data_IF_957509798568
#
_entry.id   IF_957509798568
#
_cell.length_a   1.000
_cell.length_b   1.000
_cell.length_c   1.000
_cell.angle_alpha   90.00
_cell.angle_beta   90.00
_cell.angle_gamma   90.00
#
_symmetry.space_group_name_H-M   'P 1'
#
loop_
_entity.id
_entity.type
_entity.pdbx_description
1 polymer ?
#
# COMPACT_ATOMS: atom_id res chain seq x y z
N UNK A 1 -9.93 -5.14 30.14
CA UNK A 1 -8.14 -5.35 29.20
C UNK A 1 -7.69 -4.58 28.47
N UNK A 2 -6.48 -4.77 28.32
CA UNK A 2 -5.89 -3.66 27.64
C UNK A 2 -6.03 -3.93 25.51
N UNK A 3 -5.89 -2.92 24.99
CA UNK A 3 -6.24 -3.48 23.49
C UNK A 3 -5.31 -2.38 22.94
N UNK A 4 -4.64 -2.89 21.51
CA UNK A 4 -3.97 -2.04 20.91
C UNK A 4 -4.43 -2.31 19.11
N UNK A 5 -5.28 -1.09 19.05
CA UNK A 5 -5.75 -1.50 17.33
C UNK A 5 -4.75 -1.16 16.53
N UNK A 6 -4.58 -2.40 15.62
CA UNK A 6 -3.71 -2.77 14.83
C UNK A 6 -3.72 -1.59 13.17
N UNK A 7 -2.95 -1.52 12.87
CA UNK A 7 -3.28 -0.81 11.44
C UNK A 7 -4.15 -1.82 10.54
N UNK A 8 -4.20 -2.95 10.26
CA UNK A 8 -5.12 -4.19 9.85
C UNK A 8 -6.27 -3.65 10.29
N UNK A 9 -6.80 -3.03 11.16
CA UNK A 9 -8.09 -3.10 11.95
C UNK A 9 -8.33 -4.29 12.76
N UNK A 10 -7.52 -5.06 13.35
CA UNK A 10 -7.60 -6.36 14.06
C UNK A 10 -6.91 -5.67 15.35
N UNK A 11 -7.49 -5.66 16.72
CA UNK A 11 -7.29 -5.71 17.65
C UNK A 11 -6.24 -6.51 18.37
N UNK A 12 -5.26 -5.99 19.19
CA UNK A 12 -4.11 -6.75 19.65
C UNK A 12 -4.69 -6.66 21.40
N UNK A 13 -4.56 -7.74 21.89
CA UNK A 13 -4.72 -7.81 23.28
C UNK A 13 -3.15 -7.72 24.07
N UNK A 14 -3.31 -6.60 25.08
CA UNK A 14 -1.85 -6.34 25.95
C UNK A 14 -2.29 -7.21 27.11
N UNK A 15 -1.54 -7.89 27.68
CA UNK A 15 -1.03 -7.18 29.25
C UNK A 15 -1.14 -6.27 29.84
N UNK A 16 -1.77 -6.80 31.18
CA UNK A 16 -2.95 -5.51 31.73
C UNK A 16 -1.32 -4.87 31.99
N UNK A 17 -0.64 -4.96 32.94
CA UNK A 17 0.00 -4.56 33.76
C UNK A 17 1.89 -4.14 33.33
N UNK A 18 1.49 -5.13 31.65
CA UNK A 18 2.63 -4.87 30.53
C UNK A 18 3.03 -3.79 29.98
N UNK A 19 4.06 -3.19 29.54
CA UNK A 19 4.92 -2.44 28.50
C UNK A 19 3.45 -1.93 27.39
N UNK A 20 3.15 -1.09 27.18
CA UNK A 20 2.49 -0.88 25.98
C UNK A 20 2.77 -1.02 24.86
N UNK A 21 4.34 -1.26 24.57
CA UNK A 21 5.04 -1.84 23.53
C UNK A 21 4.77 -3.54 23.86
N UNK A 22 4.91 -4.00 24.93
CA UNK A 22 4.60 -5.55 24.97
C UNK A 22 4.57 -6.26 23.56
N UNK A 23 4.90 -7.22 23.79
CA UNK A 23 4.25 -8.43 22.59
C UNK A 23 2.68 -8.76 23.34
N UNK A 24 1.73 -8.95 22.25
CA UNK A 24 0.36 -8.77 22.52
C UNK A 24 0.34 -10.76 22.77
N UNK A 25 -0.74 -10.78 23.65
CA UNK A 25 -1.13 -12.26 24.15
C UNK A 25 -2.45 -12.37 23.27
N UNK A 26 -3.35 -11.92 22.11
CA UNK A 26 -4.13 -12.55 21.20
C UNK A 26 -4.45 -11.40 20.31
N UNK A 27 -4.73 -11.86 19.43
CA UNK A 27 -5.33 -11.02 18.34
C UNK A 27 -6.80 -11.30 18.27
N UNK A 28 -7.22 -10.49 18.09
CA UNK A 28 -9.06 -10.09 18.05
C UNK A 28 -9.39 -9.70 16.75
N UNK A 29 -10.00 -10.31 15.83
CA UNK A 29 -9.98 -10.20 14.38
C UNK A 29 -11.62 -9.54 14.47
N UNK A 30 -12.38 -8.70 13.86
CA UNK A 30 -13.57 -8.35 13.96
C UNK A 30 -14.15 -9.44 12.76
N UNK A 31 -15.48 -9.35 12.77
CA UNK A 31 -16.12 -10.12 11.75
C UNK A 31 -17.33 -9.03 11.10
N UNK A 32 -17.47 -8.55 11.90
CA UNK A 32 -18.62 -7.11 11.31
C UNK A 32 -18.40 -5.34 11.38
N UNK A 33 -19.24 -4.61 11.20
CA UNK A 33 -18.95 -3.23 11.29
C UNK A 33 -19.09 -3.20 12.35
N UNK A 34 -18.29 -1.98 12.76
CA UNK A 34 -18.46 -1.60 14.07
C UNK A 34 -19.77 -0.95 14.66
N UNK A 35 -20.11 -0.82 15.86
CA UNK A 35 -21.09 -0.02 16.18
C UNK A 35 -20.41 1.10 17.45
N UNK A 36 -21.19 2.28 17.29
CA UNK A 36 -20.29 3.12 17.78
C UNK A 36 -21.73 3.92 19.04
N UNK A 37 -21.48 3.67 20.08
CA UNK A 37 -22.79 5.00 20.96
C UNK A 37 -22.26 6.16 20.75
N UNK A 38 -24.07 6.79 20.73
CA UNK A 38 -24.02 7.94 20.92
C UNK A 38 -25.05 8.29 21.95
N UNK A 39 -24.62 9.77 22.17
CA UNK A 39 -25.93 9.53 24.06
C UNK A 39 -27.20 9.98 23.05
N UNK A 40 -27.25 10.38 22.34
CA UNK A 40 -29.16 10.89 21.99
C UNK A 40 -29.40 9.94 21.49
N UNK A 41 -28.73 8.81 20.99
CA UNK A 41 -29.76 7.61 20.63
C UNK A 41 -28.88 6.45 20.47
N UNK A 42 -28.34 6.05 21.44
CA UNK A 42 -27.57 4.85 21.66
C UNK A 42 -26.47 4.28 20.88
N UNK A 43 -26.34 3.12 20.87
CA UNK A 43 -25.57 1.87 19.98
C UNK A 43 -26.05 2.02 18.36
N UNK A 44 -25.44 2.88 17.71
CA UNK A 44 -25.73 3.12 15.99
C UNK A 44 -24.76 1.90 15.62
N UNK A 45 -25.30 1.55 14.08
CA UNK A 45 -24.67 0.92 13.42
C UNK A 45 -23.75 1.65 12.51
N UNK A 46 -22.35 1.61 12.26
CA UNK A 46 -21.47 2.32 11.71
C UNK A 46 -21.88 2.51 10.68
N UNK A 47 -22.29 3.65 10.21
CA UNK A 47 -22.94 3.37 9.13
C UNK A 47 -21.75 4.03 8.03
N UNK A 48 -21.58 3.14 6.78
CA UNK A 48 -19.90 3.69 6.13
C UNK A 48 -19.62 5.11 5.56
N UNK A 49 -19.43 5.70 6.46
CA UNK A 49 -19.42 7.22 6.29
C UNK A 49 -17.53 7.93 4.94
N UNK A 50 -17.87 7.29 3.80
CA UNK A 50 -16.84 8.15 3.25
C UNK A 50 -16.71 9.63 3.51
N UNK A 51 -18.00 10.20 3.86
CA UNK A 51 -17.96 11.42 4.24
C UNK A 51 -17.16 11.89 5.24
N UNK A 52 -17.15 11.30 6.49
CA UNK A 52 -16.19 11.83 7.24
C UNK A 52 -14.65 11.42 7.33
N UNK A 53 -14.56 10.36 6.67
CA UNK A 53 -12.96 9.92 6.01
C UNK A 53 -12.50 11.48 5.32
N UNK A 54 -13.54 11.76 4.36
CA UNK A 54 -13.17 12.79 4.05
C UNK A 54 -12.56 14.37 4.79
N UNK A 55 -13.31 14.33 5.59
CA UNK A 55 -13.53 15.34 6.79
C UNK A 55 -12.37 14.88 7.94
N UNK A 56 -11.83 14.28 8.14
CA UNK A 56 -10.82 13.57 8.89
C UNK A 56 -9.01 13.50 8.02
N UNK A 57 -9.71 13.84 6.29
CA UNK A 57 -8.26 13.74 6.08
C UNK A 57 -7.21 13.82 6.28
N UNK A 58 -6.41 13.47 6.89
CA UNK A 58 -4.94 14.76 7.24
C UNK A 58 -4.36 15.46 5.99
N UNK A 59 -3.76 16.58 5.96
CA UNK A 59 -3.91 17.70 5.26
C UNK A 59 -2.68 17.89 5.36
N UNK A 60 -1.58 17.22 6.03
CA UNK A 60 -0.26 17.43 5.77
C UNK A 60 0.04 16.74 6.66
N UNK A 61 1.21 15.91 6.36
CA UNK A 61 2.09 14.27 6.78
C UNK A 61 2.25 14.45 8.71
N UNK A 62 3.19 15.81 9.23
CA UNK A 62 2.89 15.16 10.70
C UNK A 62 1.27 15.12 11.18
N UNK A 63 0.03 15.78 10.77
CA UNK A 63 -0.96 15.11 10.81
C UNK A 63 -1.48 13.96 10.82
N UNK A 64 -0.95 13.10 9.79
CA UNK A 64 -1.28 11.88 9.28
C UNK A 64 -0.30 11.02 10.25
N UNK A 65 1.20 11.60 10.96
CA UNK A 65 1.62 11.14 12.01
C UNK A 65 1.54 10.94 13.00
N UNK A 66 0.85 12.31 13.76
CA UNK A 66 0.18 12.43 14.91
C UNK A 66 -0.96 11.03 14.81
N UNK A 67 -1.99 11.65 14.24
CA UNK A 67 -3.32 10.45 13.63
C UNK A 67 -2.82 9.12 13.85
N UNK A 68 -1.75 8.75 13.22
CA UNK A 68 -1.43 7.08 13.12
C UNK A 68 -0.82 7.01 14.53
N UNK A 69 -0.34 7.48 14.73
CA UNK A 69 0.29 7.45 16.96
C UNK A 69 -0.72 7.47 17.67
N UNK A 70 -1.75 8.18 17.39
CA UNK A 70 -3.20 7.64 17.90
C UNK A 70 -3.47 6.95 17.72
N UNK A 71 -3.90 6.60 16.38
CA UNK A 71 -4.80 5.05 16.14
C UNK A 71 -3.90 3.89 16.83
N UNK A 72 -2.56 3.77 16.90
CA UNK A 72 -2.21 2.74 17.84
C UNK A 72 -2.07 2.99 19.14
N UNK A 73 -2.46 3.61 19.90
CA UNK A 73 -2.80 4.01 21.32
C UNK A 73 -2.97 2.75 21.96
N UNK A 74 -2.73 2.09 22.98
CA UNK A 74 -3.61 1.26 23.85
C UNK A 74 -4.64 1.61 24.56
N UNK A 75 -5.64 1.13 24.12
CA UNK A 75 -7.33 1.91 24.89
C UNK A 75 -7.44 0.61 25.66
N UNK A 76 -8.18 1.09 26.81
CA UNK A 76 -9.07 0.16 27.55
C UNK A 76 -10.59 -0.29 26.96
N UNK A 77 -10.51 -1.80 27.45
CA UNK A 77 -11.61 -2.28 26.54
C UNK A 77 -12.21 -3.74 27.46
N UNK A 78 -13.55 -3.82 27.45
CA UNK A 78 -14.09 -4.46 28.02
C UNK A 78 -14.61 -5.57 26.97
N UNK A 79 -14.11 -7.11 27.05
CA UNK A 79 -14.69 -8.61 26.31
C UNK A 79 -16.29 -8.83 26.96
N UNK A 80 -16.91 -8.67 26.35
CA UNK A 80 -18.57 -9.11 26.35
C UNK A 80 -19.19 -10.57 25.57
N UNK A 81 -18.66 -11.57 26.25
CA UNK A 81 -18.94 -12.82 25.78
C UNK A 81 -20.71 -12.74 25.30
N UNK A 82 -21.60 -12.30 26.12
CA UNK A 82 -22.75 -12.23 25.60
C UNK A 82 -23.76 -13.98 26.51
N UNK A 83 -24.76 -14.23 26.39
CA UNK A 83 -25.82 -15.07 26.94
C UNK A 83 -25.40 -16.38 26.03
N UNK A 84 -25.12 -16.55 24.85
CA UNK A 84 -24.91 -17.41 24.03
C UNK A 84 -23.24 -18.67 24.04
N UNK A 85 -22.75 -17.85 25.52
CA UNK A 85 -21.15 -18.55 25.01
C UNK A 85 -20.88 -17.80 24.69
N UNK A 86 -19.26 -18.21 24.53
CA UNK A 86 -18.12 -17.01 23.57
C UNK A 86 -18.64 -16.98 22.41
N UNK A 87 -19.06 -17.89 21.85
CA UNK A 87 -19.78 -17.80 19.91
C UNK A 87 -19.77 -16.44 19.45
N UNK A 88 -20.11 -15.45 20.34
CA UNK A 88 -19.95 -14.06 19.67
C UNK A 88 -19.35 -13.28 20.37
N UNK A 89 -18.21 -12.86 20.97
CA UNK A 89 -17.72 -12.23 21.47
C UNK A 89 -17.86 -10.98 20.65
N UNK A 90 -18.56 -9.56 21.98
CA UNK A 90 -18.32 -8.45 21.72
C UNK A 90 -17.13 -7.73 22.21
N UNK A 91 -16.18 -6.76 21.56
CA UNK A 91 -15.31 -6.22 22.30
C UNK A 91 -16.09 -4.91 22.25
N UNK A 92 -15.85 -4.17 23.45
CA UNK A 92 -16.71 -2.58 23.58
C UNK A 92 -15.16 -1.93 24.27
N UNK A 93 -14.78 -1.07 23.54
CA UNK A 93 -13.58 0.19 24.09
C UNK A 93 -13.79 1.77 23.06
N UNK A 94 -13.10 2.56 23.93
CA UNK A 94 -13.53 3.74 23.73
C UNK A 94 -12.53 4.17 22.52
N UNK A 95 -12.57 5.23 21.30
CA UNK A 95 -11.66 5.00 20.44
C UNK A 95 -10.73 5.89 20.86
N UNK A 96 -9.05 5.36 20.57
CA UNK A 96 -8.20 6.44 20.54
C UNK A 96 -8.10 7.92 19.77
N UNK A 97 -8.96 7.68 18.71
CA UNK A 97 -9.14 9.01 17.29
C UNK A 97 -10.35 9.76 18.13
N UNK A 98 -10.53 11.09 17.90
CA UNK A 98 -11.62 12.21 17.72
C UNK A 98 -12.73 11.29 16.88
N UNK A 99 -14.01 11.33 17.61
CA UNK A 99 -14.46 12.38 18.84
C UNK A 99 -14.29 11.04 20.07
N UNK A 100 -13.52 10.01 19.80
CA UNK A 100 -13.69 9.49 21.11
C UNK A 100 -14.74 8.38 21.41
N UNK A 101 -15.61 7.92 20.44
CA UNK A 101 -16.64 7.78 21.06
C UNK A 101 -16.87 5.95 21.37
N UNK A 102 -17.61 5.37 22.23
CA UNK A 102 -17.35 4.19 22.65
C UNK A 102 -17.77 3.39 21.30
N UNK A 103 -16.73 1.67 21.26
CA UNK A 103 -16.57 1.68 19.79
C UNK A 103 -17.72 -0.06 20.27
N UNK A 104 -18.26 -0.41 19.71
CA UNK A 104 -18.56 -2.28 19.62
C UNK A 104 -18.20 -2.81 18.71
N UNK A 105 -17.43 -4.13 18.71
CA UNK A 105 -17.12 -5.01 17.40
C UNK A 105 -17.44 -6.42 17.68
N UNK A 106 -18.26 -6.95 16.76
CA UNK A 106 -18.36 -8.13 17.08
C UNK A 106 -16.74 -8.58 16.63
N UNK A 107 -16.18 -10.14 17.04
CA UNK A 107 -14.39 -10.70 17.23
C UNK A 107 -14.98 -11.94 17.08
N UNK A 108 -14.31 -12.56 16.33
CA UNK A 108 -13.91 -14.13 16.13
C UNK A 108 -14.14 -14.65 17.46
N UNK A 109 -14.96 -16.17 17.58
CA UNK A 109 -14.59 -17.01 18.99
C UNK A 109 -13.40 -17.13 19.39
N UNK A 110 -12.65 -17.54 18.44
CA UNK A 110 -11.42 -17.92 18.58
C UNK A 110 -10.28 -16.78 18.89
N UNK A 111 -9.69 -16.43 20.16
CA UNK A 111 -8.67 -15.58 20.64
C UNK A 111 -6.95 -16.41 19.77
N UNK A 112 -6.75 -15.87 18.61
CA UNK A 112 -5.72 -16.47 18.35
C UNK A 112 -4.24 -16.37 18.66
N UNK A 113 -3.07 -17.05 19.04
CA UNK A 113 -1.75 -16.03 19.37
C UNK A 113 -1.32 -15.41 18.26
N UNK A 114 -0.68 -14.66 18.28
CA UNK A 114 0.12 -13.67 17.83
C UNK A 114 0.82 -14.59 16.89
N UNK A 115 0.58 -14.39 15.33
CA UNK A 115 1.38 -14.96 14.27
C UNK A 115 1.91 -14.23 14.03
N UNK A 116 3.43 -14.40 13.74
CA UNK A 116 4.22 -13.34 13.19
C UNK A 116 3.87 -13.71 11.60
N UNK A 117 3.07 -12.68 11.07
CA UNK A 117 2.28 -13.02 10.19
C UNK A 117 2.16 -11.22 8.98
N UNK A 118 2.68 -11.16 8.14
CA UNK A 118 1.88 -10.92 6.93
C UNK A 118 0.59 -9.57 6.88
N UNK A 119 1.24 -8.27 6.98
CA UNK A 119 0.46 -7.32 7.59
C UNK A 119 -0.80 -7.56 6.86
N UNK A 120 -2.21 -7.62 8.11
CA UNK A 120 -3.55 -7.55 7.38
C UNK A 120 -3.70 -5.72 6.77
N UNK A 121 -4.41 -5.81 5.51
CA UNK A 121 -4.50 -4.16 4.73
C UNK A 121 -5.85 -4.03 5.58
N UNK A 122 -5.69 -3.00 6.09
CA UNK A 122 -6.96 -2.43 6.93
C UNK A 122 -6.64 -0.95 5.91
N UNK A 123 -7.61 -0.50 5.01
CA UNK A 123 -7.74 0.51 4.12
C UNK A 123 -7.43 1.79 4.30
N UNK A 124 -8.11 2.13 5.44
CA UNK A 124 -7.77 3.39 6.80
C UNK A 124 -6.53 3.32 6.74
N UNK A 125 -5.92 2.60 7.66
CA UNK A 125 -4.32 2.74 8.17
C UNK A 125 -3.33 2.82 6.64
N UNK A 126 -3.78 2.21 5.65
CA UNK A 126 -2.48 2.10 4.44
C UNK A 126 -2.49 3.66 4.25
N UNK A 127 -3.82 4.46 4.10
CA UNK A 127 -3.61 5.52 3.42
C UNK A 127 -2.96 6.18 4.90
N UNK A 128 -2.61 6.59 6.08
CA UNK A 128 -1.97 7.18 6.78
C UNK A 128 -0.64 6.80 7.18
N UNK A 129 -0.51 5.61 6.59
CA UNK A 129 0.79 4.91 6.75
C UNK A 129 1.81 5.91 6.12
N UNK A 130 1.90 5.76 4.76
CA UNK A 130 2.40 6.65 3.81
C UNK A 130 2.76 8.25 4.59
N UNK A 131 1.56 9.13 4.65
CA UNK A 131 2.20 10.33 5.09
C UNK A 131 3.12 10.40 6.40
N UNK A 132 2.44 9.26 7.87
CA UNK A 132 3.48 9.49 8.54
C UNK A 132 4.44 8.80 8.37
N UNK A 133 5.40 7.74 7.71
CA UNK A 133 6.48 7.84 7.32
C UNK A 133 6.83 8.54 6.55
N UNK A 134 6.36 9.42 5.81
CA UNK A 134 7.20 10.65 5.18
C UNK A 134 7.36 12.01 6.39
N UNK A 135 5.92 11.33 7.24
CA UNK A 135 6.18 12.64 8.15
C UNK A 135 7.87 12.56 9.17
N UNK A 136 8.00 11.59 9.57
CA UNK A 136 9.23 10.50 10.11
C UNK A 136 11.04 11.16 9.57
N UNK A 137 10.77 10.77 8.48
CA UNK A 137 11.74 11.38 7.44
C UNK A 137 12.19 12.57 7.06
N UNK A 138 10.86 13.15 7.12
CA UNK A 138 10.83 15.05 7.05
C UNK A 138 11.43 15.74 8.31
N UNK A 139 10.74 15.05 9.69
CA UNK A 139 11.42 15.36 10.76
C UNK A 139 13.06 15.02 11.29
N UNK A 140 13.61 13.93 10.31
CA UNK A 140 14.85 13.27 10.24
C UNK A 140 15.46 14.79 9.61
N UNK A 141 15.07 15.19 8.66
CA UNK A 141 15.61 15.89 7.27
C UNK A 141 15.75 17.14 7.55
N UNK A 142 14.22 17.55 8.61
CA UNK A 142 14.67 19.15 9.65
C UNK A 142 15.37 19.17 10.25
N UNK A 143 15.97 18.00 10.90
CA UNK A 143 17.35 18.50 11.98
C UNK A 143 18.48 18.14 11.78
N UNK A 144 18.63 17.91 10.13
CA UNK A 144 20.11 18.53 9.55
C UNK A 144 20.09 19.78 9.05
N UNK A 145 21.14 19.87 9.37
CA UNK A 145 21.30 21.41 8.63
C UNK A 145 21.12 21.51 7.29
N UNK A 146 20.75 22.88 6.66
CA UNK A 146 20.85 22.99 5.34
C UNK A 146 21.92 22.83 4.03
N UNK A 147 21.40 21.75 3.76
CA UNK A 147 22.67 20.96 3.11
C UNK A 147 22.68 22.04 1.47
N UNK A 148 23.26 21.18 0.41
CA UNK A 148 22.86 21.49 -0.83
C UNK A 148 22.03 20.95 -1.55
N UNK A 149 21.53 21.05 -2.69
CA UNK A 149 20.84 20.66 -3.32
C UNK A 149 20.70 19.44 -3.94
N UNK A 150 20.01 18.23 -3.34
CA UNK A 150 19.69 17.13 -4.33
C UNK A 150 20.41 16.85 -5.59
N UNK A 151 21.01 16.11 -5.87
CA UNK A 151 21.57 15.41 -7.23
C UNK A 151 20.26 15.11 -8.05
N UNK A 152 19.98 14.94 -9.34
CA UNK A 152 18.98 14.14 -10.17
C UNK A 152 19.53 12.80 -9.75
N UNK A 153 18.47 12.26 -10.07
CA UNK A 153 18.21 10.71 -9.86
C UNK A 153 17.60 9.93 -10.45
N UNK A 154 18.10 8.51 -10.87
CA UNK A 154 17.81 7.60 -11.58
C UNK A 154 17.39 6.05 -11.00
N UNK A 155 16.48 5.62 -10.51
CA UNK A 155 16.27 4.82 -9.65
C UNK A 155 15.80 3.64 -11.07
N UNK A 156 15.35 1.79 -10.60
CA UNK A 156 15.42 0.93 -11.22
C UNK A 156 15.83 -0.18 -11.30
N UNK A 157 15.22 -1.07 -11.65
CA UNK A 157 15.88 -2.39 -11.52
C UNK A 157 16.65 -2.61 -12.69
N UNK A 158 18.05 -3.12 -12.61
CA UNK A 158 18.77 -3.70 -13.78
C UNK A 158 18.24 -3.70 -15.33
N UNK A 159 18.78 -2.73 -16.55
CA UNK A 159 18.13 -3.01 -17.67
C UNK A 159 17.59 -4.28 -18.21
N UNK A 160 18.62 -5.03 -17.74
CA UNK A 160 18.56 -6.67 -18.52
C UNK A 160 17.36 -7.17 -17.63
N UNK A 161 17.26 -7.17 -16.75
CA UNK A 161 15.53 -7.45 -15.84
C UNK A 161 14.58 -6.85 -16.77
N UNK A 162 14.64 -5.74 -16.57
CA UNK A 162 13.53 -4.74 -16.99
C UNK A 162 13.37 -5.21 -18.61
N UNK A 163 14.24 -5.63 -19.25
CA UNK A 163 13.86 -6.52 -20.59
C UNK A 163 13.86 -7.33 -20.88
N UNK A 164 14.30 -8.41 -20.08
CA UNK A 164 14.19 -9.84 -20.18
C UNK A 164 12.89 -10.16 -19.35
N UNK A 165 12.08 -9.89 -18.36
CA UNK A 165 11.41 -10.87 -17.54
C UNK A 165 10.05 -10.36 -18.47
N UNK A 166 9.26 -9.17 -19.32
CA UNK A 166 8.35 -8.96 -19.72
C UNK A 166 8.18 -10.23 -20.72
N UNK A 167 9.26 -10.69 -21.80
CA UNK A 167 8.98 -11.78 -22.86
C UNK A 167 8.87 -12.96 -22.47
N UNK A 168 9.87 -13.58 -21.63
CA UNK A 168 9.75 -14.67 -21.13
C UNK A 168 9.05 -14.98 -20.17
N UNK A 169 7.98 -14.29 -19.38
CA UNK A 169 7.08 -14.68 -18.42
C UNK A 169 5.29 -14.42 -19.51
N UNK A 170 5.60 -13.82 -20.61
CA UNK A 170 4.90 -14.28 -21.37
C UNK A 170 4.48 -15.50 -22.25
N UNK A 171 5.56 -16.13 -22.55
CA UNK A 171 6.04 -16.94 -23.20
C UNK A 171 5.77 -18.35 -22.20
N UNK A 172 6.13 -18.33 -21.26
CA UNK A 172 5.68 -18.87 -20.18
C UNK A 172 4.57 -19.10 -19.88
N UNK A 173 3.62 -17.96 -19.55
CA UNK A 173 2.21 -17.70 -18.80
C UNK A 173 1.61 -18.14 -20.11
N UNK A 174 1.93 -18.18 -21.80
CA UNK A 174 1.05 -18.64 -22.71
C UNK A 174 1.60 -20.56 -22.71
N UNK A 175 2.43 -20.61 -22.25
CA UNK A 175 2.72 -22.35 -22.51
C UNK A 175 2.22 -22.97 -21.07
N UNK A 176 2.19 -22.67 -20.23
CA UNK A 176 1.76 -22.65 -19.23
C UNK A 176 0.48 -22.89 -19.22
N UNK A 177 -0.31 -21.98 -19.49
CA UNK A 177 -2.21 -21.43 -19.80
C UNK A 177 -2.83 -22.78 -21.01
N UNK A 178 -1.43 -22.83 -22.12
CA UNK A 178 -1.78 -24.10 -23.24
C UNK A 178 -1.91 -25.21 -22.41
N UNK A 179 -1.27 -25.84 -21.67
CA UNK A 179 -0.95 -27.05 -21.30
C UNK A 179 -2.36 -27.73 -19.75
N UNK A 180 -2.94 -26.40 -19.43
CA UNK A 180 -4.00 -26.30 -18.21
C UNK A 180 -5.09 -26.60 -18.74
N UNK A 181 -5.23 -26.12 -20.12
CA UNK A 181 -6.44 -26.48 -20.35
C UNK A 181 -6.53 -27.35 -21.49
N UNK A 182 -7.50 -28.20 -21.17
CA UNK A 182 -7.94 -29.75 -21.97
C UNK A 182 -9.04 -29.41 -22.83
N UNK A 183 -10.18 -28.37 -21.89
CA UNK A 183 -11.79 -28.31 -22.98
C UNK A 183 -11.37 -26.83 -23.47
N UNK A 184 -11.30 -26.78 -24.44
CA UNK A 184 -11.70 -25.61 -25.64
C UNK A 184 -13.24 -25.13 -25.57
N UNK A 185 -13.30 -23.98 -24.37
CA UNK A 185 -14.83 -23.52 -24.02
C UNK A 185 -14.66 -22.12 -23.16
N UNK A 186 -15.88 -22.10 -23.08
CA UNK A 186 -15.61 -20.10 -22.13
C UNK A 186 -15.10 -20.13 -21.22
N UNK A 187 -14.90 -21.76 -20.24
CA UNK A 187 -14.19 -21.58 -19.00
C UNK A 187 -12.52 -21.52 -19.33
N UNK A 188 -12.19 -21.67 -20.36
CA UNK A 188 -10.86 -21.70 -20.59
C UNK A 188 -10.34 -20.33 -21.01
N UNK A 189 -11.38 -19.75 -21.73
CA UNK A 189 -10.84 -18.17 -22.27
C UNK A 189 -10.83 -17.43 -20.85
N UNK A 190 -12.36 -18.00 -19.93
CA UNK A 190 -12.03 -16.63 -18.90
C UNK A 190 -11.36 -16.97 -17.65
N UNK A 191 -10.56 -18.58 -17.91
CA UNK A 191 -9.49 -18.79 -16.65
C UNK A 191 -7.78 -18.05 -17.12
N UNK A 192 -7.57 -17.83 -18.79
CA UNK A 192 -6.55 -17.36 -19.16
C UNK A 192 -6.71 -15.91 -18.56
N UNK A 193 -8.11 -15.18 -19.16
CA UNK A 193 -8.01 -13.65 -18.66
C UNK A 193 -7.58 -13.69 -17.21
N UNK A 194 -8.67 -14.29 -16.45
CA UNK A 194 -8.44 -14.03 -14.51
C UNK A 194 -7.68 -15.01 -13.88
N UNK A 195 -6.70 -15.14 -14.58
CA UNK A 195 -4.91 -16.28 -14.25
C UNK A 195 -4.31 -15.51 -14.82
N UNK A 196 -4.13 -15.68 -16.06
CA UNK A 196 -3.26 -15.07 -16.71
C UNK A 196 -2.62 -13.83 -16.86
N UNK A 197 -3.62 -13.27 -16.88
CA UNK A 197 -3.20 -11.56 -17.29
C UNK A 197 -3.00 -10.93 -15.95
N UNK A 198 -3.93 -11.36 -14.41
CA UNK A 198 -3.45 -10.48 -13.38
C UNK A 198 -1.68 -10.88 -13.09
N UNK A 199 -1.21 -12.42 -13.62
CA UNK A 199 0.47 -12.87 -13.70
C UNK A 199 1.51 -12.17 -14.13
N UNK A 200 0.34 -12.11 -15.54
CA UNK A 200 1.16 -11.53 -16.41
C UNK A 200 1.85 -9.58 -15.65
N UNK A 201 0.42 -9.01 -15.32
CA UNK A 201 0.84 -7.50 -14.98
C UNK A 201 0.98 -7.32 -14.03
N UNK A 202 0.94 -8.00 -12.89
CA UNK A 202 1.37 -8.29 -11.79
C UNK A 202 3.45 -8.50 -11.82
N UNK A 203 3.71 -9.38 -12.71
CA UNK A 203 4.98 -9.40 -13.07
C UNK A 203 5.90 -8.33 -13.70
N UNK A 204 5.24 -7.93 -14.68
CA UNK A 204 5.45 -7.04 -15.45
C UNK A 204 5.86 -5.73 -14.65
N UNK A 205 5.08 -5.16 -13.48
CA UNK A 205 4.89 -4.24 -12.80
C UNK A 205 5.61 -4.55 -11.66
N UNK A 206 6.08 -5.60 -11.02
CA UNK A 206 6.80 -5.86 -10.12
C UNK A 206 8.41 -5.47 -11.19
N UNK A 207 8.88 -5.92 -12.11
CA UNK A 207 9.94 -5.37 -12.64
C UNK A 207 10.25 -4.25 -13.56
N UNK A 208 9.23 -3.82 -14.41
CA UNK A 208 9.29 -2.83 -15.04
C UNK A 208 9.09 -1.32 -14.73
N UNK A 209 9.20 -1.61 -13.39
CA UNK A 209 9.72 0.12 -12.86
C UNK A 209 10.64 0.83 -12.71
N UNK A 210 10.09 2.27 -13.32
CA UNK A 210 11.38 3.20 -13.07
C UNK A 210 11.02 4.39 -12.10
N UNK A 211 12.01 4.84 -11.51
CA UNK A 211 11.71 6.37 -11.01
C UNK A 211 13.07 7.08 -11.35
N UNK A 212 12.43 8.45 -11.82
CA UNK A 212 13.05 9.71 -11.81
C UNK A 212 12.81 10.83 -11.06
N UNK A 213 13.74 11.55 -10.52
CA UNK A 213 14.00 12.55 -9.65
C UNK A 213 14.82 13.68 -10.23
N UNK A 214 14.21 14.84 -10.80
CA UNK A 214 15.21 15.80 -11.79
C UNK A 214 14.21 16.93 -11.10
N UNK A 215 14.70 18.66 -11.99
CA UNK A 215 14.57 19.66 -11.62
C UNK A 215 12.97 19.95 -11.47
N UNK A 216 11.97 19.40 -12.75
CA UNK A 216 10.94 19.63 -12.66
C UNK A 216 9.83 18.85 -12.25
N UNK A 217 10.12 17.62 -11.56
CA UNK A 217 9.36 17.10 -10.56
C UNK A 217 10.44 15.11 -10.33
N UNK A 218 9.21 14.53 -10.05
CA UNK A 218 8.82 12.95 -10.48
C UNK A 218 8.38 12.39 -11.07
N UNK A 219 9.02 11.85 -11.60
CA UNK A 219 8.50 11.11 -12.72
C UNK A 219 8.10 9.25 -12.34
N UNK A 220 7.34 8.91 -12.16
CA UNK A 220 7.18 7.31 -11.66
C UNK A 220 6.87 6.79 -13.04
N UNK A 221 7.14 5.49 -13.45
CA UNK A 221 7.54 4.95 -14.24
C UNK A 221 6.62 3.46 -13.85
N UNK A 222 4.98 2.99 -13.94
CA UNK A 222 4.51 1.70 -14.24
C UNK A 222 5.15 0.49 -14.71
N UNK A 223 4.43 -0.49 -15.08
CA UNK A 223 4.25 -1.49 -16.13
C UNK A 223 3.80 -0.68 -17.63
N UNK A 224 2.66 -0.42 -17.48
CA UNK A 224 2.28 0.42 -18.53
C UNK A 224 1.76 1.71 -18.51
N UNK A 225 2.09 2.77 -17.77
CA UNK A 225 1.96 4.01 -17.24
C UNK A 225 3.11 4.38 -16.99
N UNK A 226 3.43 6.04 -17.26
CA UNK A 226 3.90 6.58 -17.04
C UNK A 226 3.41 8.11 -16.37
N UNK A 227 3.60 8.50 -15.41
CA UNK A 227 2.78 9.59 -14.59
C UNK A 227 4.30 10.72 -14.39
N UNK A 228 4.24 11.64 -14.94
CA UNK A 228 5.51 12.70 -14.35
C UNK A 228 4.38 13.75 -13.06
N UNK A 229 4.81 13.99 -11.87
CA UNK A 229 4.17 14.81 -11.10
C UNK A 229 4.81 16.03 -10.82
N UNK A 230 4.77 17.38 -11.39
CA UNK A 230 5.63 18.26 -11.21
C UNK A 230 5.51 18.61 -9.78
N UNK A 231 6.91 19.48 -9.29
CA UNK A 231 6.65 19.37 -7.75
C UNK A 231 6.07 20.46 -7.01
N UNK A 232 4.85 21.01 -7.94
CA UNK A 232 3.84 21.78 -7.24
C UNK A 232 2.71 20.86 -6.82
N UNK A 233 2.49 19.50 -7.58
CA UNK A 233 1.81 18.74 -7.06
C UNK A 233 1.97 17.39 -6.30
N UNK A 234 3.64 17.30 -5.51
CA UNK A 234 3.98 16.30 -4.82
C UNK A 234 3.97 16.52 -3.62
N UNK A 235 3.68 15.96 -2.27
CA UNK A 235 3.96 16.53 -0.99
C UNK A 235 4.60 15.62 -0.37
N UNK A 236 4.42 14.53 -0.43
CA UNK A 236 5.63 13.35 0.42
C UNK A 236 6.15 12.37 -0.59
N UNK A 237 6.98 11.49 -0.51
CA UNK A 237 7.10 10.36 -0.92
C UNK A 237 7.71 9.39 0.28
N UNK A 238 7.19 8.29 0.64
CA UNK A 238 7.56 6.86 1.06
C UNK A 238 8.10 5.60 0.72
N UNK A 239 8.62 4.96 1.46
CA UNK A 239 8.51 3.26 1.26
C UNK A 239 8.00 2.59 2.73
N UNK A 240 6.73 2.16 2.23
CA UNK A 240 6.15 1.33 3.27
C UNK A 240 5.46 -0.27 2.44
N UNK A 241 5.85 -1.26 3.11
CA UNK A 241 5.48 -2.26 3.05
C UNK A 241 5.99 -3.17 1.44
N UNK A 242 7.15 -3.04 1.47
CA UNK A 242 7.63 -2.94 -0.01
C UNK A 242 6.77 -2.73 -1.40
N UNK A 243 6.52 -1.21 -0.89
CA UNK A 243 6.01 -0.45 -2.10
C UNK A 243 6.57 1.16 -1.92
N UNK A 244 6.79 1.39 -3.12
CA UNK A 244 7.37 2.86 -3.05
C UNK A 244 6.16 4.17 -3.57
N UNK A 245 5.53 5.01 -2.52
CA UNK A 245 4.63 5.79 -3.13
C UNK A 245 4.92 7.31 -3.01
N UNK A 246 4.82 8.16 -3.85
CA UNK A 246 4.75 9.58 -3.93
C UNK A 246 3.12 9.69 -3.68
N UNK A 247 3.14 11.19 -2.83
CA UNK A 247 1.49 12.03 -2.49
C UNK A 247 1.73 12.92 -3.14
N UNK A 248 0.18 12.86 -3.99
CA UNK A 248 0.14 14.24 -4.29
C UNK A 248 -1.09 15.38 -3.47
N UNK A 249 -0.86 16.56 -4.10
CA UNK A 249 -1.52 17.64 -3.18
C UNK A 249 -2.99 17.17 -2.60
N UNK A 250 -3.41 16.60 -4.32
CA UNK A 250 -4.57 16.29 -4.28
C UNK A 250 -5.29 14.28 -3.46
N UNK A 251 -3.70 14.36 -2.25
CA UNK A 251 -4.33 13.05 -1.79
C UNK A 251 -3.87 11.69 -2.89
N UNK A 252 -4.14 11.87 -3.92
CA UNK A 252 -3.85 11.05 -4.63
C UNK A 252 -2.10 10.08 -4.43
N UNK A 253 -2.30 8.45 -4.84
CA UNK A 253 -0.73 8.65 -4.35
C UNK A 253 -0.08 7.22 -6.11
N UNK A 254 0.71 7.57 -6.04
CA UNK A 254 1.63 7.19 -7.41
C UNK A 254 2.69 6.77 -6.93
N UNK A 255 2.81 5.14 -7.51
CA UNK A 255 3.73 4.11 -6.74
C UNK A 255 4.01 2.77 -7.30
N UNK A 256 4.89 2.18 -6.92
CA UNK A 256 5.10 1.06 -7.46
C UNK A 256 5.04 -0.28 -6.45
N UNK A 257 4.72 -1.45 -6.58
CA UNK A 257 5.20 -2.38 -5.95
C UNK A 257 6.75 -2.96 -6.17
N UNK A 258 8.16 -3.07 -5.22
CA UNK A 258 9.20 -2.91 -4.90
C UNK A 258 9.69 -4.01 -4.41
N UNK A 259 8.80 -5.29 -4.49
CA UNK A 259 9.49 -6.46 -4.47
C UNK A 259 10.73 -7.35 -4.44
N UNK A 260 11.03 -6.54 -5.76
CA UNK A 260 12.03 -7.52 -6.32
C UNK A 260 13.28 -6.43 -5.73
N UNK A 261 13.00 -5.10 -5.61
CA UNK A 261 14.74 -4.16 -5.15
C UNK A 261 14.39 -4.70 -3.62
N UNK A 262 13.57 -5.37 -2.85
CA UNK A 262 13.72 -5.74 -2.01
C UNK A 262 14.71 -7.26 -1.90
N UNK A 263 14.27 -8.04 -2.47
CA UNK A 263 15.20 -9.12 -2.62
C UNK A 263 16.60 -9.01 -3.50
N UNK A 264 16.90 -8.21 -4.07
CA UNK A 264 17.70 -7.50 -4.75
C UNK A 264 18.81 -6.12 -3.80
N UNK A 265 18.22 -6.31 -2.93
CA UNK A 265 18.92 -5.49 -1.36
C UNK A 265 19.20 -4.08 -1.52
N UNK A 266 17.98 -3.62 -3.04
CA UNK A 266 17.97 -1.98 -3.04
C UNK A 266 16.90 -1.27 -2.16
N UNK A 267 16.64 -2.29 -1.64
CA UNK A 267 15.90 -1.06 -0.65
C UNK A 267 16.00 -0.31 0.11
N UNK A 268 17.50 -0.18 0.40
CA UNK A 268 18.21 1.55 0.81
C UNK A 268 18.13 2.21 0.03
N UNK A 269 18.12 1.64 -1.23
CA UNK A 269 18.27 3.23 -2.50
C UNK A 269 16.85 3.91 -2.55
N UNK A 270 15.67 3.23 -2.50
CA UNK A 270 14.27 3.54 -2.74
C UNK A 270 14.03 4.72 -0.99
N UNK A 271 14.47 3.94 -0.11
CA UNK A 271 14.05 4.64 0.64
C UNK A 271 14.92 5.86 1.14
N UNK A 272 16.05 5.91 0.33
CA UNK A 272 16.99 7.25 0.14
C UNK A 272 15.87 8.05 -1.01
N UNK A 273 15.45 7.85 -1.96
CA UNK A 273 15.11 8.54 -3.25
C UNK A 273 13.78 9.05 -2.26
N UNK A 274 12.70 7.77 -1.40
CA UNK A 274 12.04 8.69 -0.48
C UNK A 274 12.29 9.76 0.07
N UNK A 275 13.21 9.60 1.11
CA UNK A 275 13.80 10.95 1.42
C UNK A 275 13.68 12.25 0.47
N UNK A 276 14.92 11.85 -0.58
CA UNK A 276 14.85 12.95 -1.29
C UNK A 276 14.28 14.06 -1.84
N UNK A 277 12.77 13.02 -2.40
CA UNK A 277 11.70 13.63 -2.75
C UNK A 277 10.98 14.77 -1.69
N UNK A 278 10.67 13.88 -0.49
CA UNK A 278 9.80 14.21 0.65
C UNK A 278 10.60 15.43 0.83
N UNK A 279 12.13 15.79 0.68
CA UNK A 279 12.96 16.88 1.07
C UNK A 279 12.65 17.94 0.51
N UNK A 280 12.79 17.68 -0.89
CA UNK A 280 12.70 18.60 -1.95
C UNK A 280 11.16 18.67 -2.09
N UNK A 281 10.08 18.26 -1.85
CA UNK A 281 9.20 18.89 -1.85
C UNK A 281 8.80 20.17 -0.68
N UNK A 282 8.87 19.68 0.92
CA UNK A 282 9.29 21.13 1.82
C UNK A 282 9.97 21.57 1.91
N UNK A 283 10.95 21.77 1.24
CA UNK A 283 12.21 22.67 0.44
C UNK A 283 12.56 22.91 -0.84
N UNK A 284 12.30 23.88 -1.41
CA UNK A 284 12.75 24.31 -2.60
C UNK A 284 14.00 24.26 -2.86
N UNK A 285 14.70 25.10 -2.29
CA UNK A 285 16.15 24.74 -2.02
C UNK A 285 16.97 23.30 -2.59
N UNK A 286 16.42 22.55 -1.80
CA UNK A 286 16.41 21.04 -2.29
C UNK A 286 16.45 20.40 -3.45
N UNK A 287 15.50 21.17 -3.83
CA UNK A 287 15.14 20.38 -5.48
C UNK A 287 16.16 19.88 -5.74
N UNK A 288 16.72 19.08 -6.93
CA UNK A 288 17.37 18.97 -7.80
C UNK A 288 17.99 20.44 -8.94
N UNK A 289 19.07 20.60 -9.01
CA UNK A 289 19.05 22.04 -10.36
C UNK A 289 19.22 21.12 -11.73
N UNK A 290 19.59 19.92 -11.85
CA UNK A 290 19.66 19.17 -13.47
C UNK A 290 18.48 19.01 -13.56
N UNK A 291 17.90 19.19 -14.84
CA UNK A 291 16.62 18.83 -16.12
C UNK A 291 17.71 17.17 -16.41
N UNK A 292 16.84 16.09 -15.95
CA UNK A 292 17.51 14.79 -16.54
C UNK A 292 16.73 14.61 -18.36
N UNK A 293 17.19 13.92 -19.07
CA UNK A 293 17.13 14.01 -20.47
C UNK A 293 15.58 13.48 -20.80
N UNK A 294 15.13 13.85 -21.65
CA UNK A 294 14.08 13.17 -22.10
C UNK A 294 13.63 12.01 -22.50
N UNK A 295 12.97 10.99 -22.22
CA UNK A 295 13.33 9.30 -22.47
C UNK A 295 14.37 8.66 -21.41
N UNK A 296 15.37 8.95 -20.64
CA UNK A 296 16.24 8.41 -19.59
C UNK A 296 15.05 7.07 -18.18
N UNK A 297 13.54 7.66 -18.61
CA UNK A 297 12.87 6.13 -17.87
C UNK A 297 11.64 6.62 -18.87
N UNK A 298 11.31 5.04 -18.93
CA UNK A 298 10.09 4.51 -19.59
C UNK A 298 10.48 3.86 -20.95
N UNK A 299 11.93 3.60 -21.31
CA UNK A 299 12.59 3.25 -22.39
C UNK A 299 11.62 1.72 -22.47
N UNK A 300 11.31 0.78 -21.48
CA UNK A 300 10.89 -0.76 -21.79
C UNK A 300 9.10 -0.28 -21.27
N UNK A 301 8.42 0.49 -21.42
CA UNK A 301 7.04 0.61 -21.67
C UNK A 301 6.23 0.34 -22.96
N UNK A 302 7.13 0.27 -24.25
CA UNK A 302 6.67 0.03 -25.17
C UNK A 302 6.75 -1.84 -25.28
N UNK A 303 7.86 -2.20 -24.70
CA UNK A 303 8.37 -3.53 -24.59
C UNK A 303 6.99 -4.26 -24.16
N UNK A 304 7.00 -3.35 -22.50
CA UNK A 304 5.93 -3.84 -21.40
C UNK A 304 4.37 -4.30 -22.29
N UNK A 305 4.01 -3.23 -23.01
CA UNK A 305 2.70 -3.03 -24.00
C UNK A 305 2.66 -3.75 -25.25
N UNK A 306 3.85 -4.47 -25.79
CA UNK A 306 4.14 -5.24 -26.71
C UNK A 306 4.06 -6.98 -26.04
N UNK A 307 4.66 -7.03 -25.13
CA UNK A 307 4.44 -8.15 -24.74
C UNK A 307 2.44 -8.83 -23.76
N UNK A 308 2.26 -7.61 -23.21
CA UNK A 308 0.58 -7.54 -23.18
C UNK A 308 -0.35 -7.69 -23.63
N UNK A 309 -0.15 -7.15 -24.71
CA UNK A 309 -0.87 -6.98 -26.23
C UNK A 309 -0.49 -8.36 -26.83
N UNK A 310 1.07 -9.07 -27.31
CA UNK A 310 0.97 -10.49 -27.52
C UNK A 310 -0.43 -11.55 -26.93
N UNK A 311 0.16 -11.46 -25.51
CA UNK A 311 -0.31 -11.95 -24.84
C UNK A 311 -2.04 -12.46 -24.92
N UNK A 312 -2.40 -10.82 -25.07
CA UNK A 312 -4.38 -10.87 -25.49
C UNK A 312 -4.46 -11.28 -26.78
N UNK A 313 -3.06 -11.29 -27.68
CA UNK A 313 -3.94 -11.76 -28.99
C UNK A 313 -3.72 -13.39 -29.44
N UNK A 314 -2.98 -13.61 -28.24
CA UNK A 314 -2.45 -14.92 -28.21
C UNK A 314 -3.67 -15.68 -27.40
N UNK A 315 -4.21 -15.09 -26.44
CA UNK A 315 -5.91 -15.53 -25.69
C UNK A 315 -6.64 -15.75 -27.27
N UNK A 316 -6.87 -14.44 -27.68
CA UNK A 316 -7.65 -14.56 -28.56
C UNK A 316 -7.62 -15.53 -30.20
N UNK A 317 -6.70 -15.74 -30.51
CA UNK A 317 -6.02 -16.90 -31.56
C UNK A 317 -6.47 -17.92 -30.90
N UNK A 318 -6.32 -18.60 -29.45
CA UNK A 318 -6.21 -19.84 -28.90
C UNK A 318 -7.62 -19.88 -28.88
N UNK A 319 -9.11 -19.17 -28.07
CA UNK A 319 -9.94 -19.20 -28.40
C UNK A 319 -10.73 -19.52 -29.83
N UNK A 320 -10.25 -19.11 -30.95
CA UNK A 320 -10.66 -19.07 -32.38
C UNK A 320 -10.65 -20.23 -32.40
N UNK A 321 -9.21 -20.83 -32.33
CA UNK A 321 -8.91 -22.05 -32.66
C UNK A 321 -9.26 -22.98 -32.14
N UNK A 322 -10.03 -22.62 -30.99
CA UNK A 322 -10.81 -23.89 -30.42
C UNK A 322 -12.03 -23.73 -30.77
N UNK A 323 -12.82 -23.45 -31.82
CA UNK A 323 -13.83 -23.08 -32.02
C UNK A 323 -13.75 -23.90 -33.31
N UNK A 324 -12.39 -24.25 -34.05
CA UNK A 324 -13.36 -24.53 -35.62
C UNK A 324 -12.78 -26.34 -35.29
#
# INVERSE_FOLDING_TARGET
MRLRPEPGGELLVLPVDGDPRAKGLWLLKPRSAAAHYDEATGWQPHRSHAEERAATRPTAPAQAAALLDRTVEPVDGLLYQGPDGGLRPVVVFRSPVPPHAWTALRVAEHATGPRLRRKARGLAAEELVVPAAAARLLEQDLAEPPGPAAPALVQGLPAALRIAVPPVTTVLLAAVMTWLTEDGGVSDLLHRLFFGLPILLGTVSAFGWQLAVDRDGVTVVRALTRTRLPWSRVTAAAVHGGRFTVQGTDGAQHGFVALPSRLLGRGPALQRAARIVTAAAARPERRPAEALPPGTVGATLLLNRLCVAGYLLWILAADLLSRT
#
